data_IF_077316378564
#
_entry.id   IF_077316378564
#
_cell.length_a   1.000
_cell.length_b   1.000
_cell.length_c   1.000
_cell.angle_alpha   90.00
_cell.angle_beta   90.00
_cell.angle_gamma   90.00
#
_symmetry.space_group_name_H-M   'P 1'
#
loop_
_entity.id
_entity.type
_entity.pdbx_description
1 polymer ?
#
# COMPACT_ATOMS: atom_id res chain seq x y z
N UNK A 1 5.04 6.17 -0.92
CA UNK A 1 4.59 5.64 1.21
C UNK A 1 6.44 6.05 1.25
N UNK A 2 6.73 6.69 2.56
CA UNK A 2 8.34 6.82 2.86
C UNK A 2 8.13 6.24 4.40
N UNK A 3 9.09 5.41 4.74
CA UNK A 3 9.76 5.07 5.81
C UNK A 3 11.05 5.30 6.31
N UNK A 4 10.94 5.45 7.59
CA UNK A 4 12.15 6.13 8.28
C UNK A 4 12.50 5.21 9.52
N UNK A 5 14.20 5.23 9.87
CA UNK A 5 15.08 4.86 10.76
C UNK A 5 15.16 5.74 12.05
N UNK A 6 15.30 5.06 12.77
CA UNK A 6 16.51 6.18 14.15
C UNK A 6 17.64 6.67 13.30
N UNK A 7 18.15 7.90 14.29
CA UNK A 7 19.19 8.90 13.79
C UNK A 7 20.82 7.80 14.09
N UNK A 8 21.43 7.11 12.68
CA UNK A 8 22.96 6.36 12.72
C UNK A 8 23.58 7.68 11.88
N UNK A 9 24.67 6.95 11.37
CA UNK A 9 25.98 7.38 10.91
C UNK A 9 26.08 6.53 9.67
N UNK A 10 25.23 5.43 9.03
CA UNK A 10 25.57 4.89 7.93
C UNK A 10 24.32 4.10 8.30
N UNK A 11 23.33 3.65 6.87
CA UNK A 11 21.83 3.35 6.47
C UNK A 11 21.88 2.23 5.26
N UNK A 12 21.73 0.95 5.63
CA UNK A 12 21.37 0.07 4.59
C UNK A 12 19.36 -0.40 4.83
N UNK A 13 18.91 -0.04 3.90
CA UNK A 13 17.47 -0.42 3.53
C UNK A 13 17.72 -1.93 3.00
N UNK A 14 16.82 -2.60 3.53
CA UNK A 14 15.87 -4.41 3.50
C UNK A 14 14.94 -4.09 3.05
N UNK A 15 14.35 -5.24 2.18
CA UNK A 15 13.13 -5.98 2.14
C UNK A 15 13.15 -7.15 2.41
N UNK A 16 12.26 -7.80 2.87
CA UNK A 16 11.34 -9.55 2.52
C UNK A 16 10.30 -9.60 2.70
N UNK A 17 10.68 -10.46 0.90
CA UNK A 17 9.37 -10.89 0.01
C UNK A 17 8.30 -12.17 0.80
N UNK A 18 9.36 -12.56 1.99
CA UNK A 18 8.27 -13.96 2.51
C UNK A 18 10.15 -14.83 2.55
N UNK A 19 11.39 -14.50 1.97
CA UNK A 19 12.08 -14.90 1.69
C UNK A 19 13.08 -15.24 2.63
N UNK A 20 13.03 -13.73 3.21
CA UNK A 20 14.11 -13.59 3.78
C UNK A 20 14.51 -11.90 3.59
N UNK A 21 15.12 -10.75 4.34
CA UNK A 21 15.74 -9.99 4.37
C UNK A 21 17.06 -9.84 3.54
N UNK A 22 16.76 -9.18 2.28
CA UNK A 22 17.81 -8.63 1.86
C UNK A 22 17.96 -7.55 1.02
N UNK A 23 18.76 -6.26 0.98
CA UNK A 23 19.66 -5.46 0.91
C UNK A 23 18.55 -4.73 -0.59
N UNK A 24 18.42 -3.55 -0.23
CA UNK A 24 17.49 -2.97 -1.48
C UNK A 24 18.70 -1.97 -2.02
N UNK A 25 18.43 -1.80 -3.24
CA UNK A 25 19.18 -0.70 -4.15
C UNK A 25 18.75 0.52 -5.11
N UNK A 26 18.77 1.21 -4.72
CA UNK A 26 17.80 2.59 -5.66
C UNK A 26 17.70 2.20 -6.98
N UNK A 27 16.75 2.66 -7.36
CA UNK A 27 15.88 2.01 -9.12
C UNK A 27 14.56 2.99 -9.01
N UNK A 28 13.66 1.98 -10.01
CA UNK A 28 12.33 2.96 -10.22
C UNK A 28 11.15 3.05 -9.09
N UNK A 29 11.74 1.75 -8.24
CA UNK A 29 10.84 2.26 -7.10
C UNK A 29 11.32 2.21 -6.13
N UNK A 30 12.35 2.74 -5.71
CA UNK A 30 13.20 2.23 -4.42
C UNK A 30 14.21 3.73 -4.59
N UNK A 31 13.93 4.57 -3.72
CA UNK A 31 15.07 5.66 -3.49
C UNK A 31 15.52 5.98 -1.73
N UNK A 32 16.55 6.18 -1.90
CA UNK A 32 16.96 6.34 -0.44
C UNK A 32 17.39 5.03 0.34
N UNK A 33 18.08 4.13 -0.36
CA UNK A 33 18.02 3.06 0.58
C UNK A 33 19.40 2.97 1.26
N UNK A 34 20.37 4.06 1.12
CA UNK A 34 21.04 4.08 2.47
C UNK A 34 21.02 5.88 2.98
N UNK A 35 19.99 6.25 3.19
CA UNK A 35 19.58 7.26 3.82
C UNK A 35 18.79 7.11 5.06
N UNK A 36 18.43 7.94 5.87
CA UNK A 36 17.41 8.02 7.01
C UNK A 36 15.90 7.60 6.81
N UNK A 37 15.40 7.79 5.51
CA UNK A 37 14.43 7.61 4.89
C UNK A 37 14.09 6.63 3.81
N UNK A 38 13.41 5.87 3.10
CA UNK A 38 13.39 4.83 2.52
C UNK A 38 11.95 5.19 1.26
N UNK A 39 12.14 5.69 0.21
CA UNK A 39 10.87 6.32 -0.62
C UNK A 39 10.21 5.18 -1.49
N UNK A 40 9.03 4.64 -1.37
CA UNK A 40 8.65 4.12 -2.73
C UNK A 40 7.58 5.08 -3.73
N UNK A 41 8.20 4.83 -4.54
CA UNK A 41 7.45 5.18 -5.62
C UNK A 41 6.32 3.99 -6.71
N UNK A 42 5.27 4.64 -6.46
CA UNK A 42 4.47 3.07 -7.25
C UNK A 42 4.39 1.86 -7.18
N UNK A 43 5.06 1.73 -5.87
CA UNK A 43 5.15 0.00 -5.64
C UNK A 43 4.12 -0.91 -6.08
N UNK A 44 4.39 -2.16 -7.17
CA UNK A 44 3.28 -2.98 -7.33
C UNK A 44 2.39 -3.82 -5.77
N UNK A 45 0.84 -3.58 -6.79
CA UNK A 45 0.09 -3.90 -5.74
C UNK A 45 0.31 -5.48 -5.04
N UNK A 46 0.83 -6.44 -5.36
CA UNK A 46 1.42 -7.57 -5.42
C UNK A 46 2.24 -7.51 -3.79
N UNK A 47 3.13 -6.53 -3.97
CA UNK A 47 4.10 -6.21 -2.57
C UNK A 47 3.48 -5.99 -1.08
N UNK A 48 1.83 -6.10 -1.00
CA UNK A 48 1.13 -6.36 -0.33
C UNK A 48 1.24 -7.00 1.09
N UNK A 49 2.16 -6.81 2.57
CA UNK A 49 2.44 -7.49 3.43
C UNK A 49 4.40 -7.45 3.08
N UNK A 50 4.64 -7.14 2.22
CA UNK A 50 6.28 -7.20 2.63
C UNK A 50 6.60 -6.28 3.56
N UNK A 51 7.48 -6.74 3.97
CA UNK A 51 8.36 -6.42 5.19
C UNK A 51 9.24 -5.01 4.91
N UNK A 52 9.51 -3.99 5.78
CA UNK A 52 10.82 -3.45 5.59
C UNK A 52 11.26 -3.28 7.05
N UNK A 53 12.98 -3.09 6.64
CA UNK A 53 13.44 -2.57 8.07
C UNK A 53 14.60 -1.93 6.90
N UNK A 54 15.24 -1.30 8.40
CA UNK A 54 16.78 -0.52 7.67
C UNK A 54 17.76 -0.95 8.65
N UNK A 55 19.00 -1.61 8.15
CA UNK A 55 20.66 -1.47 9.20
C UNK A 55 20.90 -0.45 9.66
N UNK A 56 21.02 -0.09 10.42
CA UNK A 56 21.14 1.58 10.81
C UNK A 56 22.81 1.16 12.33
N UNK A 57 24.21 1.55 11.59
CA UNK A 57 25.25 1.84 12.14
C UNK A 57 24.85 3.16 12.66
N UNK A 58 25.32 2.54 14.12
CA UNK A 58 25.86 3.90 15.53
C UNK A 58 27.13 3.69 16.08
N UNK A 59 27.96 4.74 16.53
CA UNK A 59 29.12 4.77 16.45
C UNK A 59 29.79 3.26 16.68
N UNK A 60 29.56 3.04 14.96
CA UNK A 60 30.32 1.11 14.34
C UNK A 60 29.45 0.24 15.21
N UNK A 61 28.44 0.47 15.54
CA UNK A 61 27.46 -0.59 15.76
C UNK A 61 26.03 -1.28 15.08
N UNK A 62 26.14 -2.02 14.36
CA UNK A 62 24.80 -2.32 13.54
C UNK A 62 23.83 -2.48 14.57
N UNK A 63 22.36 -2.01 14.19
CA UNK A 63 21.40 -2.20 14.48
C UNK A 63 20.17 -2.62 13.84
N UNK A 64 19.17 -2.91 14.18
CA UNK A 64 17.76 -3.02 13.25
C UNK A 64 16.77 -2.15 13.61
N UNK A 65 16.21 -1.37 12.16
CA UNK A 65 15.06 -0.48 12.67
C UNK A 65 13.84 -1.51 12.87
N UNK A 66 12.98 -1.25 13.56
CA UNK A 66 11.71 -1.77 13.74
C UNK A 66 11.36 -2.10 12.62
N UNK A 67 11.07 -3.54 12.16
CA UNK A 67 10.44 -3.57 10.78
C UNK A 67 9.11 -3.12 10.62
N UNK A 68 8.63 -2.81 9.38
CA UNK A 68 7.14 -2.06 8.83
C UNK A 68 6.75 -2.72 7.74
N UNK A 69 5.58 -3.13 7.76
CA UNK A 69 4.57 -3.79 6.64
C UNK A 69 4.28 -2.62 5.67
N UNK A 70 4.41 -2.80 4.85
CA UNK A 70 3.76 -2.11 3.43
C UNK A 70 2.32 -2.49 3.32
N UNK A 71 1.61 -1.53 3.52
CA UNK A 71 0.35 -2.31 3.07
C UNK A 71 0.07 -1.14 2.02
N UNK A 72 -0.74 -1.48 0.81
CA UNK A 72 -1.14 -0.76 -0.19
C UNK A 72 -2.46 -0.81 0.04
N UNK A 73 -3.02 0.32 0.37
CA UNK A 73 -4.39 0.77 0.85
C UNK A 73 -4.34 1.61 -0.56
N UNK A 74 -5.98 1.33 -1.01
CA UNK A 74 -6.35 2.59 -2.17
C UNK A 74 -7.79 3.05 -1.18
N UNK A 75 -8.11 4.22 -1.04
CA UNK A 75 -8.91 4.94 -0.49
C UNK A 75 -10.32 5.54 -1.43
N UNK A 76 -11.03 5.27 -1.23
CA UNK A 76 -12.83 5.54 -2.00
C UNK A 76 -12.59 7.08 -1.96
N UNK A 77 -12.99 7.93 -2.66
CA UNK A 77 -12.72 9.53 -2.86
C UNK A 77 -14.37 9.63 -3.51
N UNK A 78 -14.52 8.96 -4.53
CA UNK A 78 -16.13 9.64 -5.19
C UNK A 78 -16.17 10.69 -5.95
N UNK A 79 -14.88 11.44 -5.86
CA UNK A 79 -15.06 13.16 -6.68
C UNK A 79 -15.17 13.09 -7.72
N UNK A 80 -14.99 12.17 -8.43
CA UNK A 80 -15.86 12.56 -10.23
C UNK A 80 -17.33 12.06 -10.39
N UNK A 81 -17.53 10.80 -9.61
CA UNK A 81 -18.44 10.04 -9.63
C UNK A 81 -18.74 8.84 -9.01
N UNK A 82 -19.55 7.94 -9.01
CA UNK A 82 -19.99 6.88 -8.09
C UNK A 82 -19.47 5.47 -8.12
N UNK A 83 -18.96 5.77 -9.64
CA UNK A 83 -18.78 4.36 -10.22
C UNK A 83 -17.08 4.11 -9.83
N UNK A 84 -17.48 2.87 -9.10
CA UNK A 84 -16.03 2.04 -9.26
C UNK A 84 -14.96 1.90 -10.09
N UNK A 85 -15.84 1.95 -11.00
CA UNK A 85 -14.64 1.78 -12.53
C UNK A 85 -13.98 2.75 -12.95
N UNK A 86 -14.11 3.85 -12.30
CA UNK A 86 -13.34 5.47 -12.70
C UNK A 86 -12.07 5.31 -11.53
N UNK A 87 -11.19 5.11 -12.34
CA UNK A 87 -9.47 5.52 -11.67
C UNK A 87 -9.49 6.35 -10.67
N UNK A 88 -9.84 7.99 -11.27
CA UNK A 88 -9.95 8.95 -10.91
C UNK A 88 -10.87 9.14 -9.27
N UNK A 89 -11.45 8.18 -8.91
CA UNK A 89 -12.31 7.96 -7.91
C UNK A 89 -11.11 7.55 -6.85
N UNK A 90 -10.15 7.04 -6.90
CA UNK A 90 -8.98 6.02 -6.21
C UNK A 90 -8.11 7.03 -5.35
N UNK A 91 -8.00 6.99 -4.45
CA UNK A 91 -6.57 7.84 -3.63
C UNK A 91 -5.36 7.63 -4.74
N UNK A 92 -5.10 6.75 -5.76
CA UNK A 92 -3.82 6.38 -6.34
C UNK A 92 -4.46 6.54 -8.00
N UNK A 93 -5.33 6.89 -8.03
CA UNK A 93 -5.76 7.07 -9.55
C UNK A 93 -5.57 5.91 -10.43
N UNK A 94 -5.99 4.73 -9.67
CA UNK A 94 -5.77 3.09 -10.32
C UNK A 94 -6.98 2.32 -9.88
N UNK A 95 -6.96 1.47 -10.28
CA UNK A 95 -8.68 0.47 -9.87
C UNK A 95 -8.13 -0.80 -8.85
N UNK A 96 -8.52 -0.63 -7.80
CA UNK A 96 -8.09 -1.46 -7.10
C UNK A 96 -7.68 -3.25 -7.59
N UNK A 97 -7.39 -3.81 -7.22
CA UNK A 97 -7.07 -5.18 -7.37
C UNK A 97 -6.96 -6.11 -6.32
N UNK A 98 -6.68 -7.34 -6.45
CA UNK A 98 -6.79 -8.67 -5.26
C UNK A 98 -5.63 -8.69 -4.34
N UNK A 99 -4.89 -7.86 -4.79
CA UNK A 99 -4.10 -7.41 -3.51
C UNK A 99 -4.12 -6.20 -2.16
N UNK A 100 -4.52 -5.24 -3.16
CA UNK A 100 -4.98 -4.15 -2.41
C UNK A 100 -6.29 -3.98 -1.53
N UNK A 101 -5.95 -3.12 -0.63
CA UNK A 101 -6.96 -3.01 0.93
C UNK A 101 -7.20 -1.71 0.50
N UNK A 102 -9.17 -2.04 0.40
CA UNK A 102 -9.84 -1.00 0.37
C UNK A 102 -10.48 -0.43 1.26
N UNK A 103 -10.55 1.19 1.13
CA UNK A 103 -11.27 1.66 2.30
C UNK A 103 -12.41 2.92 1.91
N UNK A 104 -14.18 2.69 2.33
CA UNK A 104 -14.43 3.33 1.93
C UNK A 104 -15.31 4.25 3.24
N UNK A 105 -15.18 5.48 2.59
CA UNK A 105 -15.79 6.68 4.09
C UNK A 105 -17.29 6.48 3.73
N UNK A 106 -17.85 7.22 4.89
CA UNK A 106 -19.04 7.40 5.11
C UNK A 106 -19.61 8.79 4.39
N UNK A 107 -20.77 8.29 3.72
CA UNK A 107 -21.58 9.08 3.06
C UNK A 107 -21.39 9.62 1.46
N UNK A 108 -20.18 9.07 1.04
CA UNK A 108 -20.00 8.95 -0.37
C UNK A 108 -20.00 7.81 -0.83
N UNK A 109 -21.26 7.53 -2.05
CA UNK A 109 -21.84 6.52 -2.88
C UNK A 109 -20.79 5.92 -3.32
N UNK A 110 -20.56 4.52 -3.40
CA UNK A 110 -19.68 3.66 -4.17
C UNK A 110 -20.96 3.12 -4.63
N UNK A 111 -20.88 3.03 -6.19
CA UNK A 111 -21.59 1.29 -7.31
C UNK A 111 -20.68 0.94 -7.79
N UNK A 112 -20.18 -0.45 -7.53
CA UNK A 112 -19.91 -1.33 -8.64
C UNK A 112 -20.74 -2.47 -9.41
N UNK A 113 -19.88 -1.46 -10.44
CA UNK A 113 -20.84 -1.82 -12.00
C UNK A 113 -20.58 -2.95 -12.56
N UNK A 114 -19.09 -3.81 -12.41
CA UNK A 114 -18.42 -4.84 -13.28
C UNK A 114 -17.98 -5.90 -12.06
N UNK A 115 -17.36 -6.77 -12.35
CA UNK A 115 -17.15 -8.01 -11.49
C UNK A 115 -15.45 -7.08 -10.90
N UNK A 116 -14.99 -7.36 -9.96
CA UNK A 116 -13.82 -6.30 -9.23
C UNK A 116 -13.42 -7.52 -7.93
N UNK A 117 -11.90 -7.32 -7.64
CA UNK A 117 -11.18 -8.45 -6.91
C UNK A 117 -10.52 -7.39 -5.77
N UNK A 118 -10.44 -7.62 -4.57
CA UNK A 118 -9.72 -7.05 -3.61
C UNK A 118 -9.45 -7.95 -2.57
N UNK A 119 -8.37 -7.60 -2.14
CA UNK A 119 -7.46 -8.48 -0.69
C UNK A 119 -8.63 -8.11 0.45
N UNK A 120 -9.04 -7.09 0.80
CA UNK A 120 -9.74 -6.75 2.37
C UNK A 120 -10.44 -4.83 1.95
N UNK A 121 -12.19 -5.27 2.19
CA UNK A 121 -12.98 -4.07 2.22
C UNK A 121 -13.12 -3.44 3.32
N UNK A 122 -12.62 -2.51 3.77
CA UNK A 122 -13.53 -1.75 4.72
C UNK A 122 -14.20 -0.21 4.47
N UNK A 123 -15.56 -1.00 5.65
CA UNK A 123 -16.66 0.51 5.51
C UNK A 123 -16.54 1.08 6.52
N UNK A 124 -16.61 2.11 6.38
CA UNK A 124 -17.13 2.91 7.95
C UNK A 124 -18.49 2.97 7.70
N UNK A 125 -18.64 3.37 9.18
CA UNK A 125 -20.08 3.40 9.61
C UNK A 125 -21.08 4.32 8.67
N UNK A 126 -21.86 3.64 8.07
CA UNK A 126 -22.71 4.79 6.76
C UNK A 126 -22.08 4.92 5.71
N UNK A 127 -21.15 4.26 5.38
CA UNK A 127 -21.07 3.80 4.18
C UNK A 127 -22.21 3.21 2.92
N UNK A 128 -21.88 3.81 1.98
CA UNK A 128 -22.89 3.95 0.82
C UNK A 128 -22.43 2.78 -0.05
N UNK A 129 -22.39 1.63 0.21
CA UNK A 129 -21.58 0.30 -1.03
C UNK A 129 -22.76 -0.20 -1.36
N UNK A 130 -22.72 -0.57 -3.01
CA UNK A 130 -23.95 -0.78 -4.12
C UNK A 130 -23.36 -1.64 -5.18
N UNK A 131 -23.61 -2.79 -5.35
CA UNK A 131 -23.21 -4.42 -6.32
C UNK A 131 -24.33 -4.11 -7.27
N UNK A 132 -23.82 -3.75 -8.48
CA UNK A 132 -25.19 -3.99 -9.07
C UNK A 132 -25.24 -5.47 -9.42
N UNK A 133 -26.57 -5.75 -10.52
CA UNK A 133 -26.81 -7.42 -10.08
C UNK A 133 -26.03 -8.11 -11.14
N UNK A 134 -25.58 -7.30 -11.99
CA UNK A 134 -24.51 -8.30 -13.38
C UNK A 134 -23.25 -7.79 -12.68
N UNK A 135 -22.83 -7.45 -11.61
CA UNK A 135 -21.18 -7.27 -11.09
C UNK A 135 -21.13 -8.34 -9.57
N UNK A 136 -19.78 -8.46 -9.79
CA UNK A 136 -19.72 -9.10 -8.41
C UNK A 136 -18.20 -8.52 -7.61
N UNK A 137 -17.98 -8.57 -6.24
CA UNK A 137 -17.18 -8.15 -5.43
C UNK A 137 -16.66 -9.68 -4.86
N UNK A 138 -15.13 -10.33 -5.52
CA UNK A 138 -14.50 -10.99 -4.65
C UNK A 138 -13.34 -10.55 -3.31
N UNK A 139 -13.39 -11.03 -2.72
CA UNK A 139 -12.17 -10.86 -1.64
C UNK A 139 -11.62 -12.08 -1.37
N UNK A 140 -10.52 -11.28 -1.45
CA UNK A 140 -8.95 -12.88 -1.60
C UNK A 140 -8.38 -12.32 -0.30
N UNK A 141 -8.19 -13.84 -0.01
CA UNK A 141 -7.26 -13.91 1.46
C UNK A 141 -6.16 -13.54 1.47
#
# INVERSE_FOLDING_TARGET
MVFYSAQGTSFQWQVDDGTGFKNIQDGAVYAGATNQYLQLTQPPTSWNGYNFRCVVTKNGVPTFSPVRVLKITFNWKGTVDSSWENPSNWSCNRLPDEFTDVKVPAGVPLILNSAAKVRTITLAQGSQFTIKQTASLEVKK
#
